data_IF_245749912026
#
_entry.id   IF_245749912026
#
_cell.length_a   1.000
_cell.length_b   1.000
_cell.length_c   1.000
_cell.angle_alpha   90.00
_cell.angle_beta   90.00
_cell.angle_gamma   90.00
#
_symmetry.space_group_name_H-M   'P 1'
#
loop_
_entity.id
_entity.type
_entity.pdbx_description
1 polymer ?
#
# COMPACT_ATOMS: atom_id res chain seq x y z
N UNK A 1 37.64 38.20 59.16
CA UNK A 1 36.59 38.92 58.54
C UNK A 1 35.96 38.80 57.03
N UNK A 2 35.34 37.80 56.88
CA UNK A 2 33.92 38.01 56.88
C UNK A 2 33.65 37.91 55.22
N UNK A 3 32.80 37.47 54.46
CA UNK A 3 32.32 36.07 54.26
C UNK A 3 32.24 36.15 52.96
N UNK A 4 32.47 34.37 52.55
CA UNK A 4 31.59 33.04 52.33
C UNK A 4 30.15 33.36 51.60
N UNK A 5 29.98 32.90 50.14
CA UNK A 5 28.63 31.61 50.02
C UNK A 5 29.53 30.64 48.88
N UNK A 6 29.24 29.73 49.47
CA UNK A 6 29.63 27.90 48.91
C UNK A 6 27.76 28.08 48.45
N UNK A 7 27.26 27.64 47.40
CA UNK A 7 26.26 26.44 47.35
C UNK A 7 26.48 25.61 46.10
N UNK A 8 25.85 24.39 47.15
CA UNK A 8 26.12 23.06 46.39
C UNK A 8 24.83 22.37 46.39
N UNK A 9 24.77 21.15 45.29
CA UNK A 9 24.17 19.94 45.27
C UNK A 9 22.26 19.94 44.90
N UNK A 10 22.02 18.80 44.44
CA UNK A 10 21.09 18.22 43.78
C UNK A 10 20.68 18.68 42.86
N UNK A 11 20.66 17.93 41.22
CA UNK A 11 20.45 16.52 40.85
C UNK A 11 19.11 15.80 40.56
N UNK A 12 19.10 15.77 39.41
CA UNK A 12 17.55 15.42 38.73
C UNK A 12 16.44 16.19 38.49
N UNK A 13 16.15 15.35 36.93
CA UNK A 13 15.98 14.34 36.44
C UNK A 13 16.43 14.83 34.61
N UNK A 14 17.42 13.90 34.51
CA UNK A 14 16.75 13.55 32.73
C UNK A 14 15.91 13.14 32.41
N UNK A 15 15.11 13.92 31.68
CA UNK A 15 13.82 13.02 31.00
C UNK A 15 14.44 11.95 29.91
N UNK A 16 14.11 10.66 29.84
CA UNK A 16 14.60 9.65 29.33
C UNK A 16 14.35 10.16 27.28
N UNK A 17 15.39 9.82 26.39
CA UNK A 17 14.97 9.96 25.48
C UNK A 17 15.85 8.92 25.21
N UNK A 18 13.80 8.52 24.37
CA UNK A 18 14.23 6.91 23.55
C UNK A 18 14.97 6.72 22.45
N UNK A 19 16.01 6.04 22.57
CA UNK A 19 16.44 5.08 21.20
C UNK A 19 16.80 5.47 20.26
N UNK A 20 15.53 6.02 19.32
CA UNK A 20 15.44 6.66 18.23
C UNK A 20 15.43 8.00 17.49
N UNK A 21 15.83 8.97 18.56
CA UNK A 21 16.07 10.14 17.92
C UNK A 21 15.48 11.04 17.23
N UNK A 22 14.14 11.33 17.12
CA UNK A 22 13.59 11.99 16.59
C UNK A 22 12.12 12.57 17.25
N UNK A 23 12.09 13.51 17.13
CA UNK A 23 11.19 14.93 17.77
C UNK A 23 10.37 14.16 17.50
N UNK A 24 9.39 14.22 18.56
CA UNK A 24 7.43 14.29 18.50
C UNK A 24 7.22 16.05 18.78
N UNK A 25 6.45 16.51 17.86
CA UNK A 25 5.76 17.81 17.69
C UNK A 25 4.58 17.87 18.59
N UNK A 26 4.88 17.76 20.00
CA UNK A 26 3.42 18.78 20.79
C UNK A 26 2.75 19.75 20.30
N UNK A 27 1.59 19.77 20.47
CA UNK A 27 0.71 20.13 20.18
C UNK A 27 0.19 21.44 21.04
N UNK A 28 -0.23 22.58 20.68
CA UNK A 28 -1.45 23.78 20.90
C UNK A 28 -1.13 24.93 20.95
N UNK A 29 -1.53 25.78 20.73
CA UNK A 29 -2.71 27.35 21.22
C UNK A 29 -3.08 28.08 20.06
N UNK A 30 -4.59 28.91 20.18
CA UNK A 30 -5.67 28.54 20.35
C UNK A 30 -6.40 29.33 19.98
N UNK A 31 -7.43 29.66 20.63
CA UNK A 31 -8.90 30.26 20.16
C UNK A 31 -9.85 29.70 18.79
N UNK A 32 -10.98 29.20 18.88
CA UNK A 32 -12.25 29.28 20.45
C UNK A 32 -13.26 30.05 19.46
N UNK A 33 -14.37 29.78 19.49
CA UNK A 33 -15.71 29.73 19.61
C UNK A 33 -16.85 28.42 19.41
N UNK A 34 -17.55 29.03 20.76
CA UNK A 34 -18.27 28.27 21.95
C UNK A 34 -19.85 27.89 21.31
N UNK A 35 -20.35 26.99 21.43
CA UNK A 35 -21.88 26.52 20.94
C UNK A 35 -22.58 25.43 21.08
N UNK A 36 -23.06 25.12 22.50
CA UNK A 36 -23.72 24.48 23.19
C UNK A 36 -24.50 23.08 22.58
N UNK A 37 -24.12 21.83 23.16
CA UNK A 37 -25.54 20.70 23.11
C UNK A 37 -26.52 21.28 24.34
N UNK A 38 -27.92 21.00 23.66
CA UNK A 38 -29.07 20.85 24.80
C UNK A 38 -29.74 19.35 23.50
N UNK A 39 -29.71 18.62 24.11
CA UNK A 39 -30.81 17.54 23.91
C UNK A 39 -31.75 17.80 24.73
N UNK A 40 -32.97 17.98 24.18
CA UNK A 40 -34.56 17.25 25.08
C UNK A 40 -35.05 17.04 24.30
N UNK A 41 -35.65 15.53 24.50
CA UNK A 41 -36.68 14.53 24.38
C UNK A 41 -38.12 15.27 24.35
N UNK A 42 -38.80 14.33 23.06
CA UNK A 42 -40.78 14.25 23.01
C UNK A 42 -40.89 13.57 21.48
N UNK A 43 -41.89 12.85 21.85
CA UNK A 43 -42.79 11.87 21.28
C UNK A 43 -43.58 11.17 22.04
N UNK A 44 -44.94 11.24 21.76
CA UNK A 44 -45.27 10.90 20.15
C UNK A 44 -47.41 11.45 20.39
N UNK A 45 -47.40 10.96 18.92
CA UNK A 45 -48.98 10.61 18.45
C UNK A 45 -50.02 11.21 18.25
N UNK A 46 -51.12 10.88 17.22
CA UNK A 46 -51.16 10.16 16.04
C UNK A 46 -52.22 10.83 14.80
N UNK A 47 -52.00 10.22 13.74
CA UNK A 47 -52.98 10.58 12.81
C UNK A 47 -53.09 9.64 11.41
N UNK A 48 -53.34 8.56 10.98
CA UNK A 48 -53.88 8.24 9.66
C UNK A 48 -53.13 8.21 8.59
N UNK A 49 -53.18 6.72 8.00
CA UNK A 49 -53.99 5.37 8.01
C UNK A 49 -53.52 5.46 6.14
N UNK A 50 -53.25 4.20 5.98
CA UNK A 50 -53.67 4.07 4.09
C UNK A 50 -52.86 2.38 3.86
N UNK A 51 -53.66 1.18 3.83
CA UNK A 51 -53.10 0.18 2.97
C UNK A 51 -52.86 -0.53 2.30
N UNK A 52 -51.70 -1.55 2.09
CA UNK A 52 -51.70 -2.47 1.16
C UNK A 52 -50.18 -3.08 0.80
N UNK A 53 -49.68 -4.21 0.46
CA UNK A 53 -50.12 -5.78 0.38
C UNK A 53 -48.85 -6.37 0.13
N UNK A 54 -48.76 -7.36 1.87
CA UNK A 54 -47.60 -8.49 1.41
C UNK A 54 -47.81 -9.17 0.08
N UNK A 55 -46.69 -9.59 -0.58
CA UNK A 55 -46.07 -10.28 -1.57
C UNK A 55 -44.65 -10.92 -1.08
N UNK A 56 -44.82 -12.24 -0.61
CA UNK A 56 -44.18 -13.30 -0.06
C UNK A 56 -43.97 -14.37 -1.61
N UNK A 57 -42.37 -14.13 -1.83
CA UNK A 57 -42.38 -14.97 -3.04
C UNK A 57 -41.48 -16.15 -2.01
N UNK A 58 -41.40 -17.28 -2.43
CA UNK A 58 -41.60 -18.70 -2.03
C UNK A 58 -39.98 -18.66 -2.70
N UNK A 59 -39.17 -19.35 -2.15
CA UNK A 59 -37.80 -20.34 -2.36
C UNK A 59 -38.55 -21.31 -2.96
N UNK A 60 -38.43 -21.90 -4.20
CA UNK A 60 -38.37 -23.54 -4.68
C UNK A 60 -37.16 -23.70 -4.51
N UNK A 61 -37.55 -24.30 -3.54
CA UNK A 61 -36.49 -26.25 -3.41
C UNK A 61 -37.17 -27.00 -4.50
N UNK A 62 -35.64 -27.24 -5.55
CA UNK A 62 -36.17 -28.74 -6.60
C UNK A 62 -35.89 -29.78 -6.33
N UNK A 63 -36.48 -30.97 -5.75
CA UNK A 63 -36.52 -31.82 -5.08
C UNK A 63 -36.57 -32.79 -6.90
N UNK A 64 -35.41 -33.29 -6.78
CA UNK A 64 -35.51 -34.58 -7.69
C UNK A 64 -35.46 -35.50 -7.06
N UNK A 65 -36.58 -36.12 -7.44
CA UNK A 65 -37.16 -37.41 -6.93
C UNK A 65 -36.57 -38.93 -7.52
N UNK A 66 -36.04 -39.77 -6.95
CA UNK A 66 -36.38 -40.91 -7.70
C UNK A 66 -35.93 -42.39 -6.76
N UNK A 67 -36.90 -42.87 -6.35
CA UNK A 67 -37.09 -44.97 -5.45
C UNK A 67 -36.29 -45.38 -6.59
N UNK A 68 -35.75 -46.23 -6.89
CA UNK A 68 -36.42 -47.14 -5.03
C UNK A 68 -35.21 -48.38 -5.25
N UNK A 69 -35.42 -49.48 -3.97
CA UNK A 69 -35.01 -50.50 -3.40
C UNK A 69 -33.77 -51.11 -3.26
N UNK A 70 -33.85 -51.17 -1.42
CA UNK A 70 -33.37 -52.76 -1.54
C UNK A 70 -32.22 -53.35 -1.32
N UNK A 71 -31.40 -53.67 -0.05
CA UNK A 71 -30.61 -54.92 -0.23
C UNK A 71 -29.36 -54.58 0.61
N UNK A 72 -29.00 -55.74 1.64
CA UNK A 72 -28.38 -56.26 2.94
C UNK A 72 -26.59 -55.77 3.27
N UNK A 73 -26.02 -55.57 3.95
CA UNK A 73 -25.25 -55.56 4.63
C UNK A 73 -24.30 -56.36 3.65
N UNK A 74 -22.65 -55.84 3.64
CA UNK A 74 -21.37 -56.45 4.28
C UNK A 74 -20.33 -55.77 4.00
N UNK A 75 -19.62 -55.52 5.42
CA UNK A 75 -18.10 -54.91 5.21
C UNK A 75 -17.11 -55.92 5.22
N UNK A 76 -16.46 -55.22 3.71
CA UNK A 76 -15.34 -56.07 3.36
C UNK A 76 -14.22 -55.54 2.92
N UNK A 77 -13.00 -55.64 4.14
CA UNK A 77 -11.73 -54.76 3.54
C UNK A 77 -10.90 -55.60 3.03
N UNK A 78 -9.48 -54.87 2.32
CA UNK A 78 -8.54 -55.15 2.03
C UNK A 78 -8.46 -56.13 -0.06
N UNK A 79 -7.25 -54.87 -0.66
CA UNK A 79 -6.33 -54.44 -0.51
C UNK A 79 -5.95 -53.50 -2.08
N UNK A 80 -5.23 -52.62 -2.13
CA UNK A 80 -4.39 -51.72 -3.42
C UNK A 80 -3.73 -52.90 -3.82
N UNK A 81 -4.09 -53.02 -5.18
CA UNK A 81 -2.80 -53.56 -6.58
C UNK A 81 -3.01 -52.16 -7.27
N UNK A 82 -1.78 -52.61 -8.42
CA UNK A 82 -1.23 -51.25 -9.28
C UNK A 82 -2.20 -51.12 -10.76
N UNK A 83 -2.19 -49.66 -10.64
CA UNK A 83 -2.07 -49.24 -12.56
C UNK A 83 -2.96 -49.71 -13.15
N UNK A 84 -3.74 -48.93 -14.27
CA UNK A 84 -3.30 -48.55 -15.69
C UNK A 84 -4.26 -47.30 -15.80
N UNK A 85 -3.72 -46.77 -16.80
CA UNK A 85 -4.40 -45.68 -17.55
C UNK A 85 -5.14 -45.74 -18.42
N UNK A 86 -6.37 -45.16 -18.29
CA UNK A 86 -7.13 -44.68 -19.63
C UNK A 86 -8.86 -43.56 -19.26
N UNK A 87 -8.77 -42.48 -19.73
CA UNK A 87 -9.90 -41.56 -19.55
C UNK A 87 -9.77 -40.13 -19.74
N UNK A 88 -9.59 -39.69 -20.21
CA UNK A 88 -9.87 -37.87 -20.75
C UNK A 88 -11.75 -38.69 -20.23
N UNK A 89 -12.15 -37.65 -19.51
CA UNK A 89 -13.55 -36.77 -19.18
C UNK A 89 -14.08 -36.46 -18.05
N UNK A 90 -14.37 -35.89 -17.35
CA UNK A 90 -15.28 -34.64 -16.69
C UNK A 90 -15.13 -34.04 -16.13
N UNK A 91 -15.53 -32.62 -16.28
CA UNK A 91 -15.74 -31.47 -15.59
C UNK A 91 -15.41 -31.18 -13.99
N UNK A 92 -14.36 -30.25 -13.81
CA UNK A 92 -13.86 -30.33 -12.25
C UNK A 92 -15.45 -28.93 -11.95
N UNK A 93 -15.78 -29.32 -10.55
CA UNK A 93 -16.56 -28.19 -10.24
C UNK A 93 -16.26 -26.72 -10.36
N UNK A 94 -16.78 -26.32 -10.98
CA UNK A 94 -16.88 -24.42 -10.57
C UNK A 94 -16.91 -24.25 -9.37
N UNK A 95 -16.03 -23.87 -8.42
CA UNK A 95 -15.72 -23.08 -7.01
C UNK A 95 -15.92 -21.58 -7.37
N UNK A 96 -16.98 -21.03 -6.45
CA UNK A 96 -17.22 -19.49 -7.32
C UNK A 96 -16.68 -18.74 -6.18
N UNK A 97 -15.29 -18.90 -5.32
CA UNK A 97 -14.75 -17.63 -4.51
C UNK A 97 -13.34 -16.96 -5.16
N UNK A 98 -13.48 -15.71 -5.02
CA UNK A 98 -12.65 -14.67 -5.29
C UNK A 98 -11.34 -14.66 -5.28
N UNK A 99 -10.42 -15.29 -5.13
CA UNK A 99 -9.09 -15.66 -4.60
C UNK A 99 -8.05 -16.28 -5.04
N UNK A 100 -8.41 -17.63 -6.06
CA UNK A 100 -7.56 -18.36 -6.96
C UNK A 100 -6.90 -18.05 -7.57
N UNK A 101 -6.60 -17.30 -8.89
CA UNK A 101 -5.73 -17.05 -9.73
C UNK A 101 -5.16 -15.53 -9.73
N UNK A 102 -4.53 -15.38 -8.32
CA UNK A 102 -3.10 -14.11 -8.60
C UNK A 102 -2.41 -15.00 -9.66
N UNK A 103 -1.74 -16.27 -9.66
CA UNK A 103 -1.04 -17.36 -10.21
C UNK A 103 -1.12 -17.18 -11.78
N UNK A 104 -2.32 -17.35 -12.39
CA UNK A 104 -2.94 -17.31 -13.73
C UNK A 104 -2.95 -16.02 -14.42
N UNK A 105 -2.94 -15.08 -13.97
CA UNK A 105 -2.94 -13.35 -14.16
C UNK A 105 -1.49 -13.54 -14.88
N UNK A 106 -0.24 -13.63 -14.36
CA UNK A 106 0.57 -13.15 -14.88
C UNK A 106 1.11 -14.55 -16.06
N UNK A 107 0.29 -15.40 -16.14
CA UNK A 107 0.98 -16.50 -17.10
C UNK A 107 0.39 -15.92 -18.89
N UNK A 108 -0.02 -15.43 -19.23
CA UNK A 108 -0.33 -15.25 -20.60
C UNK A 108 0.35 -14.60 -21.44
N UNK A 109 1.38 -15.93 -22.49
CA UNK A 109 2.24 -14.87 -23.59
C UNK A 109 1.73 -14.37 -24.66
N UNK A 110 2.15 -12.95 -24.55
CA UNK A 110 2.09 -12.38 -25.83
C UNK A 110 2.05 -10.99 -26.34
N UNK A 111 3.58 -10.52 -26.36
CA UNK A 111 3.57 -9.36 -25.92
C UNK A 111 5.18 -8.93 -25.00
N UNK A 112 6.16 -8.43 -25.68
CA UNK A 112 7.05 -7.73 -24.48
C UNK A 112 5.93 -6.35 -23.41
N UNK A 113 6.86 -6.64 -22.08
CA UNK A 113 6.71 -5.76 -20.93
C UNK A 113 6.09 -4.19 -21.24
N UNK A 114 6.83 -3.90 -22.93
CA UNK A 114 7.37 -2.70 -23.11
C UNK A 114 6.26 -2.27 -23.91
N UNK A 115 5.38 -3.32 -24.98
CA UNK A 115 4.66 -3.44 -25.74
C UNK A 115 3.25 -2.78 -25.57
N UNK A 116 3.08 -2.58 -24.20
CA UNK A 116 1.87 -2.01 -23.63
C UNK A 116 1.47 -0.68 -23.04
N UNK A 117 0.19 -0.87 -22.23
CA UNK A 117 0.23 0.60 -21.52
C UNK A 117 1.21 0.02 -20.25
N UNK A 118 2.23 1.09 -19.60
CA UNK A 118 2.12 1.54 -18.62
C UNK A 118 1.21 2.09 -17.41
N UNK A 119 0.95 1.56 -16.15
CA UNK A 119 -0.09 2.16 -15.74
C UNK A 119 0.99 2.70 -14.57
N UNK A 120 1.01 4.05 -14.23
CA UNK A 120 1.39 4.71 -13.05
C UNK A 120 0.17 4.85 -12.14
N UNK A 121 -0.11 4.24 -10.63
CA UNK A 121 -0.90 4.95 -9.68
C UNK A 121 0.44 5.34 -8.37
N UNK A 122 -0.63 6.76 -7.84
CA UNK A 122 0.02 7.79 -7.61
C UNK A 122 1.07 8.67 -8.31
N UNK A 123 -0.01 8.60 -9.62
CA UNK A 123 0.76 9.87 -10.76
C UNK A 123 0.99 11.09 -10.79
N UNK A 124 0.42 11.70 -9.83
CA UNK A 124 0.33 13.01 -9.34
C UNK A 124 0.76 13.60 -8.49
N UNK A 125 1.45 12.51 -7.22
CA UNK A 125 2.58 12.42 -6.46
C UNK A 125 4.01 12.91 -7.10
N UNK A 126 4.86 12.97 -6.23
CA UNK A 126 6.47 13.84 -6.50
C UNK A 126 7.08 12.89 -7.24
N UNK A 127 7.14 11.74 -7.10
CA UNK A 127 8.34 10.44 -7.83
C UNK A 127 6.90 10.08 -9.02
N UNK A 128 5.69 10.42 -8.61
CA UNK A 128 5.06 9.82 -10.30
C UNK A 128 4.68 10.84 -11.31
N UNK A 129 5.02 12.26 -10.96
CA UNK A 129 4.97 12.76 -12.29
C UNK A 129 6.26 12.84 -12.65
N UNK A 130 7.38 13.02 -12.10
CA UNK A 130 8.67 12.54 -12.42
C UNK A 130 8.54 11.06 -13.69
N UNK A 131 8.31 10.46 -13.11
CA UNK A 131 8.09 9.19 -14.09
C UNK A 131 7.43 9.20 -14.95
N UNK A 132 5.99 9.96 -14.92
CA UNK A 132 5.04 9.83 -16.10
C UNK A 132 5.48 10.70 -17.53
N UNK A 133 5.87 11.89 -16.44
CA UNK A 133 6.62 13.25 -17.54
C UNK A 133 7.63 12.37 -18.63
N UNK A 134 8.68 11.83 -17.92
CA UNK A 134 9.73 10.89 -18.47
C UNK A 134 9.44 10.10 -19.60
N UNK A 135 8.20 8.59 -19.15
CA UNK A 135 7.67 7.67 -19.79
C UNK A 135 7.25 8.90 -21.22
N UNK A 136 6.27 9.27 -20.85
CA UNK A 136 5.85 10.34 -21.88
C UNK A 136 6.73 10.75 -23.13
N UNK A 137 7.50 11.45 -22.23
CA UNK A 137 8.55 12.19 -23.56
C UNK A 137 9.18 10.72 -24.28
N UNK A 138 9.79 9.82 -23.61
CA UNK A 138 9.82 8.42 -24.28
C UNK A 138 9.04 7.89 -25.16
N UNK A 139 8.01 8.77 -25.18
CA UNK A 139 6.70 7.60 -26.02
C UNK A 139 6.37 6.48 -25.74
N UNK A 140 6.38 6.39 -24.59
CA UNK A 140 5.48 5.30 -24.01
C UNK A 140 4.10 5.05 -23.84
N UNK A 141 3.28 4.62 -23.85
CA UNK A 141 1.71 4.64 -23.52
C UNK A 141 1.74 4.83 -22.20
N UNK A 142 0.79 5.65 -21.06
CA UNK A 142 1.12 5.51 -19.94
C UNK A 142 -0.91 5.86 -19.54
N UNK A 143 -0.89 5.14 -18.38
CA UNK A 143 -1.95 5.44 -18.03
C UNK A 143 -1.53 5.73 -16.43
N UNK A 144 -2.23 7.34 -16.00
CA UNK A 144 -2.02 7.72 -15.07
C UNK A 144 -3.23 7.47 -14.32
N UNK A 145 -3.11 6.99 -12.70
CA UNK A 145 -4.06 6.84 -12.13
C UNK A 145 -3.61 7.20 -10.44
N UNK A 146 -4.59 8.25 -10.47
CA UNK A 146 -4.51 9.50 -9.05
C UNK A 146 -5.76 10.41 -9.29
N UNK A 147 -5.75 10.35 -7.65
CA UNK A 147 -7.38 11.47 -7.68
C UNK A 147 -6.99 12.76 -8.52
N UNK A 148 -5.68 13.58 -8.15
CA UNK A 148 -5.53 14.76 -8.48
C UNK A 148 -4.96 15.05 -10.11
N UNK A 149 -5.15 13.71 -10.54
CA UNK A 149 -4.57 13.58 -12.11
C UNK A 149 -4.83 14.76 -12.72
N UNK A 150 -3.13 15.49 -13.56
CA UNK A 150 -4.06 16.67 -13.82
C UNK A 150 -4.62 16.25 -15.51
N UNK A 151 -5.38 17.01 -15.94
CA UNK A 151 -6.00 16.83 -17.14
C UNK A 151 -5.71 16.83 -18.23
N UNK A 152 -4.21 16.65 -18.62
CA UNK A 152 -3.65 16.53 -19.38
C UNK A 152 -3.11 15.05 -19.57
N UNK A 153 -3.38 14.36 -18.54
CA UNK A 153 -2.63 12.46 -18.38
C UNK A 153 -4.38 11.85 -18.24
N UNK A 154 -5.67 12.46 -18.63
CA UNK A 154 -6.88 12.27 -18.55
C UNK A 154 -7.86 12.18 -17.07
N UNK A 155 -8.78 11.53 -16.87
CA UNK A 155 -9.40 11.58 -15.69
C UNK A 155 -9.01 11.51 -14.64
N UNK A 156 -9.54 12.17 -13.37
CA UNK A 156 -8.95 11.53 -11.87
C UNK A 156 -9.36 10.23 -11.86
N UNK A 157 -8.35 9.11 -11.65
CA UNK A 157 -8.78 7.41 -11.27
C UNK A 157 -7.87 7.08 -9.90
N UNK A 158 -9.10 6.33 -9.35
CA UNK A 158 -8.31 5.70 -8.34
C UNK A 158 -8.49 4.23 -7.83
N UNK A 159 -7.54 3.42 -7.50
CA UNK A 159 -7.07 2.11 -7.56
C UNK A 159 -8.58 1.44 -7.76
N UNK A 160 -9.07 1.73 -6.46
CA UNK A 160 -10.37 1.08 -6.23
C UNK A 160 -11.69 1.19 -7.18
N UNK A 161 -11.64 1.92 -8.18
CA UNK A 161 -12.73 2.57 -8.97
C UNK A 161 -11.88 2.21 -10.43
N UNK A 162 -11.25 1.45 -10.46
CA UNK A 162 -10.42 0.92 -11.95
C UNK A 162 -11.49 -0.09 -12.65
N UNK A 163 -12.04 0.31 -14.14
CA UNK A 163 -12.73 -0.58 -14.61
C UNK A 163 -12.08 -1.62 -15.32
N UNK A 164 -12.18 -3.08 -16.03
CA UNK A 164 -11.88 -4.05 -16.74
C UNK A 164 -11.44 -3.29 -17.99
N UNK A 165 -12.37 -2.03 -18.23
CA UNK A 165 -11.74 -1.71 -19.19
C UNK A 165 -10.07 -0.62 -19.54
N UNK A 166 -9.85 -0.13 -18.24
CA UNK A 166 -8.92 0.70 -17.75
C UNK A 166 -7.80 -0.42 -17.64
N UNK A 167 -8.06 -1.52 -17.20
CA UNK A 167 -7.14 -3.02 -17.13
C UNK A 167 -6.33 -3.22 -18.98
N UNK A 168 -7.82 -2.95 -19.93
CA UNK A 168 -7.20 -3.88 -21.01
C UNK A 168 -6.01 -3.65 -21.56
N UNK A 169 -5.08 -2.86 -21.95
CA UNK A 169 -4.26 -3.17 -22.30
C UNK A 169 -3.22 -2.83 -20.99
N UNK A 170 -3.37 -2.77 -19.89
CA UNK A 170 -1.88 -2.83 -19.21
C UNK A 170 -1.02 -3.85 -19.17
N UNK A 171 0.09 -3.53 -19.27
CA UNK A 171 1.03 -4.69 -19.44
C UNK A 171 2.12 -4.50 -18.18
N UNK A 172 2.22 -2.96 -17.57
CA UNK A 172 3.21 -3.12 -16.82
C UNK A 172 2.34 -1.84 -15.88
N UNK A 173 2.59 -2.55 -14.58
CA UNK A 173 2.38 -1.69 -13.54
C UNK A 173 3.37 -0.79 -12.62
N UNK A 174 3.95 0.33 -12.97
CA UNK A 174 4.39 0.87 -11.07
C UNK A 174 3.75 1.49 -10.53
N UNK A 175 3.94 1.10 -8.93
CA UNK A 175 2.69 0.94 -7.76
C UNK A 175 3.31 2.28 -6.77
N UNK A 176 3.30 3.10 -7.53
CA UNK A 176 3.46 4.32 -6.34
C UNK A 176 3.07 4.96 -5.37
N UNK A 177 1.50 4.64 -5.19
CA UNK A 177 0.41 5.19 -4.72
C UNK A 177 0.59 4.58 -3.29
N UNK A 178 0.44 5.75 -2.23
CA UNK A 178 0.86 5.48 -0.97
C UNK A 178 1.20 6.76 0.45
N UNK A 179 0.99 7.06 1.09
CA UNK A 179 1.54 7.30 2.10
C UNK A 179 2.61 7.32 2.60
N UNK A 180 3.54 8.31 2.89
CA UNK A 180 5.07 8.25 3.24
C UNK A 180 5.27 8.85 4.41
N UNK A 181 4.00 9.33 5.54
CA UNK A 181 4.08 9.42 6.91
C UNK A 181 4.49 8.56 7.27
N UNK A 182 5.14 8.82 8.34
CA UNK A 182 5.95 7.82 9.32
C UNK A 182 5.63 8.08 10.70
N UNK A 183 4.69 8.48 11.47
CA UNK A 183 4.49 8.84 12.83
C UNK A 183 4.90 7.72 13.72
N UNK A 184 5.19 8.01 14.91
CA UNK A 184 5.27 7.26 16.29
C UNK A 184 4.30 6.49 16.11
N UNK A 185 4.74 4.75 16.53
CA UNK A 185 3.51 3.90 16.72
C UNK A 185 2.43 4.28 17.31
N UNK A 186 1.33 4.32 16.78
CA UNK A 186 0.06 4.30 17.21
C UNK A 186 -0.95 3.34 17.00
N UNK A 187 -1.91 3.09 17.66
CA UNK A 187 -2.89 2.10 16.81
C UNK A 187 -3.44 3.14 15.76
N UNK A 188 -3.99 4.35 15.70
CA UNK A 188 -4.72 4.96 14.91
C UNK A 188 -3.27 5.15 13.57
N UNK A 189 -2.30 5.35 13.82
CA UNK A 189 -1.04 5.42 13.14
C UNK A 189 -1.37 4.27 12.17
N UNK A 190 -1.08 3.28 13.04
CA UNK A 190 -1.21 2.15 12.17
C UNK A 190 -2.54 1.77 11.04
N UNK A 191 -3.71 2.01 11.89
CA UNK A 191 -4.91 2.04 10.61
C UNK A 191 -4.59 2.76 9.97
N UNK A 192 -3.79 4.12 9.75
CA UNK A 192 -4.33 4.82 8.55
C UNK A 192 -2.97 4.12 7.76
N UNK A 193 -1.91 3.86 8.25
CA UNK A 193 -1.20 3.83 7.31
C UNK A 193 -1.43 2.31 6.20
N UNK A 194 -2.21 1.46 6.92
CA UNK A 194 -2.75 -0.09 6.50
C UNK A 194 -3.61 0.76 5.46
N UNK A 195 -4.35 1.22 5.59
CA UNK A 195 -5.40 2.13 4.79
C UNK A 195 -4.94 2.70 3.53
N UNK A 196 -3.83 3.53 3.70
CA UNK A 196 -2.96 4.36 2.79
C UNK A 196 -2.42 3.27 2.28
N UNK A 197 -1.36 2.26 2.52
CA UNK A 197 -0.31 1.74 1.49
C UNK A 197 -0.82 -0.02 1.03
N UNK A 198 -1.69 -0.65 2.12
CA UNK A 198 -1.76 -1.82 2.51
C UNK A 198 -3.12 -2.41 1.32
N UNK A 199 -4.02 -1.31 1.67
CA UNK A 199 -5.63 -1.61 1.19
C UNK A 199 -5.46 -1.64 -0.49
N UNK A 200 -4.94 -0.22 -0.94
CA UNK A 200 -4.48 0.20 -2.23
C UNK A 200 -3.58 -1.02 -3.14
N UNK A 201 -2.64 -1.77 -2.25
CA UNK A 201 -1.92 -2.57 -3.28
C UNK A 201 -2.87 -3.88 -3.06
N UNK A 202 -3.76 -4.27 -2.48
CA UNK A 202 -4.20 -5.45 -2.36
C UNK A 202 -5.60 -5.11 -3.29
N UNK A 203 -6.22 -4.20 -3.69
CA UNK A 203 -6.88 -3.72 -4.39
C UNK A 203 -6.53 -3.88 -5.85
N UNK A 204 -5.16 -3.14 -6.01
CA UNK A 204 -4.44 -3.05 -7.02
C UNK A 204 -4.18 -5.14 -8.00
N UNK A 205 -3.87 -5.85 -6.96
CA UNK A 205 -3.96 -7.16 -7.20
C UNK A 205 -4.88 -7.76 -7.78
N UNK A 206 -6.06 -7.64 -6.84
CA UNK A 206 -7.25 -7.97 -7.30
C UNK A 206 -7.42 -7.70 -8.72
N UNK A 207 -7.61 -7.09 -9.22
CA UNK A 207 -7.59 -6.36 -10.58
C UNK A 207 -6.48 -6.63 -11.73
N UNK A 208 -4.88 -6.89 -11.15
CA UNK A 208 -4.40 -6.75 -12.12
C UNK A 208 -4.17 -8.40 -13.14
N UNK A 209 -5.09 -8.45 -13.58
CA UNK A 209 -5.27 -9.46 -14.36
C UNK A 209 -4.64 -10.35 -15.43
N UNK A 210 -4.28 -8.86 -16.39
CA UNK A 210 -3.23 -9.16 -17.40
C UNK A 210 -1.92 -8.78 -17.20
N UNK A 211 -1.56 -8.02 -15.88
CA UNK A 211 -0.44 -7.50 -15.70
C UNK A 211 0.99 -8.55 -15.99
N UNK A 212 2.51 -8.04 -16.60
CA UNK A 212 3.21 -9.19 -16.80
C UNK A 212 4.52 -8.39 -15.73
N UNK A 213 4.20 -7.42 -15.24
CA UNK A 213 5.26 -6.75 -14.37
C UNK A 213 4.53 -5.72 -13.35
N UNK A 214 4.56 -5.97 -12.40
CA UNK A 214 4.80 -5.13 -11.03
C UNK A 214 5.75 -4.31 -10.70
N UNK A 215 6.28 -3.44 -11.07
CA UNK A 215 6.96 -2.82 -10.12
C UNK A 215 6.73 -1.60 -9.03
N UNK A 216 7.16 -2.09 -7.61
CA UNK A 216 6.34 -1.64 -6.54
C UNK A 216 7.68 -0.84 -5.78
N UNK A 217 7.03 0.64 -5.29
CA UNK A 217 7.50 1.53 -4.50
C UNK A 217 7.96 0.88 -3.17
N UNK A 218 8.63 0.26 -2.84
CA UNK A 218 8.93 0.07 -1.24
C UNK A 218 10.06 1.47 -0.40
N UNK A 219 10.30 0.71 0.32
CA UNK A 219 11.35 2.05 1.11
C UNK A 219 12.30 1.58 1.81
N UNK A 220 13.11 1.74 2.28
CA UNK A 220 14.78 1.16 3.18
C UNK A 220 14.26 1.49 4.47
N UNK A 221 13.30 2.10 4.96
CA UNK A 221 12.26 2.01 6.09
C UNK A 221 12.15 0.41 6.62
N UNK A 222 11.97 -0.25 5.50
CA UNK A 222 12.08 -1.87 5.93
C UNK A 222 12.84 -2.44 6.86
N UNK A 223 14.24 -2.02 6.61
CA UNK A 223 14.82 -2.33 7.32
C UNK A 223 15.19 -2.17 8.84
N UNK A 224 14.80 -0.57 8.94
CA UNK A 224 14.87 -0.64 10.51
C UNK A 224 16.17 0.30 11.14
N UNK A 225 16.39 -0.34 12.27
CA UNK A 225 17.60 0.28 12.51
C UNK A 225 18.71 -0.70 11.86
N UNK A 226 19.59 -0.34 11.37
CA UNK A 226 20.76 -1.08 10.64
C UNK A 226 21.83 -1.66 11.25
N UNK A 227 21.97 -2.89 11.15
CA UNK A 227 23.06 -3.46 11.73
C UNK A 227 24.20 -3.57 11.47
N UNK A 228 24.76 -3.11 9.99
CA UNK A 228 25.88 -2.94 9.44
C UNK A 228 25.86 -1.49 8.42
N UNK A 229 26.55 -0.55 8.03
CA UNK A 229 26.42 0.00 7.03
C UNK A 229 27.97 -0.24 6.03
N UNK A 230 27.65 -0.16 4.22
CA UNK A 230 26.20 0.04 3.36
C UNK A 230 25.01 -0.67 3.75
N UNK A 231 24.00 -0.99 4.00
CA UNK A 231 22.72 -1.80 4.20
C UNK A 231 22.89 -2.31 2.61
N UNK A 232 23.09 -4.05 2.77
CA UNK A 232 22.69 -4.84 1.31
C UNK A 232 21.36 -5.11 1.31
N UNK A 233 21.02 -5.61 0.73
CA UNK A 233 19.43 -5.86 0.09
C UNK A 233 19.03 -7.60 0.68
N UNK A 234 20.03 -7.53 1.00
CA UNK A 234 19.78 -9.28 2.18
C UNK A 234 19.67 -9.18 3.83
N UNK A 235 20.18 -7.32 3.68
CA UNK A 235 20.21 -7.12 5.28
C UNK A 235 18.43 -7.96 5.85
N UNK A 236 18.36 -7.95 7.14
CA UNK A 236 17.13 -8.27 7.76
C UNK A 236 16.35 -7.32 7.41
N UNK A 237 14.95 -7.98 7.29
CA UNK A 237 13.80 -6.51 7.49
C UNK A 237 13.33 -6.41 9.13
N UNK A 238 13.74 -5.14 9.54
CA UNK A 238 13.36 -5.06 11.03
C UNK A 238 12.14 -4.02 11.43
N UNK A 239 11.08 -3.58 10.40
CA UNK A 239 10.63 -1.88 10.46
C UNK A 239 10.27 -2.34 12.00
N UNK A 240 10.25 -0.77 12.43
CA UNK A 240 10.01 -0.03 13.83
C UNK A 240 8.79 0.46 13.82
N UNK A 241 8.17 1.13 12.54
CA UNK A 241 7.45 2.18 12.12
C UNK A 241 5.97 1.45 11.34
N UNK A 242 4.96 2.14 11.41
CA UNK A 242 4.00 1.74 10.85
C UNK A 242 4.13 1.97 8.90
N UNK A 243 4.74 2.79 8.60
CA UNK A 243 4.97 2.84 6.98
C UNK A 243 5.58 2.23 7.07
N UNK A 244 6.85 1.94 7.42
CA UNK A 244 7.99 0.51 7.09
C UNK A 244 7.35 -0.77 7.33
N UNK A 245 6.53 -1.39 8.47
CA UNK A 245 5.62 -2.18 8.24
C UNK A 245 4.72 -2.15 7.13
N UNK A 246 3.82 -1.36 6.53
CA UNK A 246 3.31 -1.26 5.53
C UNK A 246 3.91 -1.26 4.34
N UNK A 247 4.60 -1.02 4.13
CA UNK A 247 6.05 -1.18 2.94
C UNK A 247 6.69 -2.91 2.60
N UNK A 248 6.93 -3.53 3.86
CA UNK A 248 7.35 -4.66 4.08
C UNK A 248 6.10 -5.81 3.83
N UNK A 249 4.68 -5.02 4.02
CA UNK A 249 3.70 -5.99 3.97
C UNK A 249 3.41 -6.45 2.65
N UNK A 250 3.31 -4.74 2.07
CA UNK A 250 2.83 -5.02 0.31
C UNK A 250 4.26 -5.39 -0.15
N UNK A 251 5.23 -5.46 0.12
CA UNK A 251 6.46 -6.53 -0.76
C UNK A 251 5.91 -8.07 -0.50
N UNK A 252 5.07 -8.40 0.46
CA UNK A 252 5.01 -9.50 0.74
C UNK A 252 3.74 -10.33 -0.12
N UNK A 253 2.55 -9.00 0.03
CA UNK A 253 1.79 -9.02 -0.85
C UNK A 253 1.73 -9.31 -2.50
N UNK A 254 2.75 -8.65 -2.81
CA UNK A 254 3.31 -8.35 -4.35
C UNK A 254 4.25 -9.85 -4.90
N UNK A 255 4.75 -10.32 -4.05
CA UNK A 255 5.36 -10.83 -4.62
C UNK A 255 4.80 -12.50 -4.40
N UNK A 256 3.83 -12.72 -3.22
CA UNK A 256 3.18 -14.05 -3.21
C UNK A 256 2.11 -13.61 -4.55
N UNK A 257 1.72 -12.41 -4.54
CA UNK A 257 0.96 -12.83 -6.22
C UNK A 257 1.46 -12.69 -7.25
N UNK A 258 2.82 -12.69 -7.89
CA UNK A 258 3.47 -13.16 -8.65
C UNK A 258 4.80 -14.57 -8.44
N UNK A 259 3.87 -15.16 -7.10
CA UNK A 259 4.82 -16.40 -6.65
C UNK A 259 4.82 -17.68 -8.10
N UNK A 260 3.97 -17.88 -8.77
CA UNK A 260 4.46 -18.28 -10.23
C UNK A 260 5.32 -17.95 -11.29
N UNK A 261 5.42 -16.59 -10.87
CA UNK A 261 6.21 -15.97 -12.30
C UNK A 261 7.08 -14.51 -11.57
N UNK A 262 8.05 -15.09 -10.75
CA UNK A 262 8.75 -13.65 -10.00
C UNK A 262 9.59 -13.23 -10.44
N UNK A 263 9.99 -13.16 -11.63
CA UNK A 263 10.76 -12.11 -12.30
C UNK A 263 9.62 -11.49 -12.94
N UNK A 264 8.10 -11.04 -12.85
CA UNK A 264 7.00 -10.51 -12.82
C UNK A 264 7.22 -9.16 -12.04
N UNK A 265 7.84 -9.52 -11.05
CA UNK A 265 7.80 -8.48 -9.68
C UNK A 265 9.18 -7.76 -9.23
N UNK A 266 9.58 -6.65 -9.44
CA UNK A 266 10.66 -5.58 -9.02
C UNK A 266 10.20 -4.66 -7.63
N UNK A 267 11.16 -4.88 -6.88
CA UNK A 267 10.49 -4.19 -5.34
C UNK A 267 11.74 -3.54 -5.04
N UNK A 268 11.74 -1.83 -5.23
CA UNK A 268 12.47 -1.01 -4.88
C UNK A 268 12.69 -0.48 -3.93
N UNK A 269 13.71 -0.49 -2.58
CA UNK A 269 13.20 -0.09 -1.84
C UNK A 269 14.14 1.30 -1.71
N UNK A 270 13.45 2.52 -1.56
CA UNK A 270 13.73 3.63 -2.33
C UNK A 270 14.29 4.23 -0.97
N UNK A 271 15.60 4.92 -1.08
CA UNK A 271 16.10 5.81 0.38
C UNK A 271 15.17 7.40 0.32
N UNK A 272 15.83 7.96 1.10
CA UNK A 272 14.83 9.10 0.79
C UNK A 272 14.95 9.82 -0.24
N UNK A 273 13.81 10.12 -1.05
CA UNK A 273 13.64 10.97 -2.54
C UNK A 273 13.94 12.36 -2.03
N UNK A 274 14.96 13.25 -2.74
CA UNK A 274 14.36 14.39 -2.87
C UNK A 274 14.16 15.14 -4.50
N UNK A 275 14.17 16.25 -4.54
CA UNK A 275 14.31 17.01 -5.49
C UNK A 275 12.68 18.34 -5.71
N UNK A 276 12.62 18.74 -7.12
CA UNK A 276 11.35 19.59 -7.21
C UNK A 276 10.24 19.47 -7.24
N UNK A 277 8.94 20.00 -6.87
CA UNK A 277 8.23 19.30 -6.68
C UNK A 277 7.32 19.16 -5.32
N UNK A 278 8.19 18.76 -4.79
CA UNK A 278 7.84 18.17 -3.11
C UNK A 278 7.27 19.57 -2.55
N UNK A 279 5.93 19.57 -1.88
CA UNK A 279 5.62 20.50 -0.86
C UNK A 279 6.34 19.85 0.65
N UNK A 280 7.43 18.60 0.29
CA UNK A 280 7.91 18.33 1.41
C UNK A 280 8.60 19.32 2.40
N UNK A 281 8.45 19.20 4.02
CA UNK A 281 9.09 19.46 5.33
C UNK A 281 10.21 19.25 5.28
N UNK A 282 10.63 17.93 4.63
CA UNK A 282 11.61 16.99 4.99
C UNK A 282 12.96 17.62 5.62
N UNK A 283 14.41 17.13 6.18
CA UNK A 283 15.37 18.33 6.82
C UNK A 283 16.54 18.90 5.42
N UNK A 284 16.03 17.93 4.45
CA UNK A 284 16.81 18.08 2.80
C UNK A 284 16.24 19.90 2.16
N UNK A 285 14.53 19.75 2.72
CA UNK A 285 14.19 20.82 1.69
C UNK A 285 14.13 22.44 2.77
N UNK A 286 14.20 21.83 3.78
CA UNK A 286 13.94 23.03 5.18
C UNK A 286 15.53 23.55 5.20
N UNK A 287 16.24 23.23 4.82
CA UNK A 287 18.10 23.25 4.70
C UNK A 287 18.16 24.03 3.25
N UNK A 288 17.54 23.89 2.30
CA UNK A 288 17.33 24.75 0.53
C UNK A 288 16.60 25.70 1.05
N UNK A 289 15.75 25.83 1.67
CA UNK A 289 14.85 27.15 2.36
C UNK A 289 15.47 28.17 3.10
N UNK A 290 16.27 27.31 3.92
CA UNK A 290 17.05 28.31 4.84
C UNK A 290 18.62 28.83 3.96
N UNK A 291 18.92 27.90 3.19
CA UNK A 291 20.21 28.60 2.41
C UNK A 291 19.62 29.90 1.33
N UNK A 292 18.16 29.70 1.09
CA UNK A 292 17.62 30.41 -0.28
C UNK A 292 17.53 32.03 0.39
N UNK A 293 16.75 31.89 1.75
CA UNK A 293 16.69 33.00 2.45
C UNK A 293 17.62 33.65 3.57
N UNK A 294 19.28 33.13 3.36
CA UNK A 294 20.12 33.56 4.13
C UNK A 294 20.07 33.38 5.47
N UNK A 295 19.50 32.22 6.09
CA UNK A 295 19.07 31.88 7.05
C UNK A 295 20.79 30.64 7.31
N UNK A 296 20.73 30.25 8.37
CA UNK A 296 21.66 29.12 9.13
C UNK A 296 20.63 28.34 9.16
N UNK A 297 20.98 27.00 8.48
CA UNK A 297 19.91 25.55 8.98
C UNK A 297 20.17 25.16 10.29
N UNK A 298 18.89 24.72 10.60
CA UNK A 298 18.72 24.13 12.27
C UNK A 298 18.82 22.95 12.33
N UNK A 299 19.69 22.24 12.96
CA UNK A 299 19.86 20.71 12.50
C UNK A 299 18.61 20.34 14.31
N UNK A 300 17.92 19.67 14.24
CA UNK A 300 17.34 19.21 15.43
C UNK A 300 17.32 17.50 15.60
N UNK A 301 18.60 17.36 15.05
CA UNK A 301 19.11 15.56 15.78
C UNK A 301 20.49 15.65 15.54
N UNK A 302 21.12 14.56 15.85
CA UNK A 302 22.61 14.63 16.34
C UNK A 302 23.39 14.94 14.87
N UNK A 303 24.08 15.46 15.09
CA UNK A 303 25.41 15.88 14.26
C UNK A 303 25.47 14.92 12.66
N UNK A 304 25.90 13.78 13.59
CA UNK A 304 26.29 12.09 13.29
C UNK A 304 25.19 11.11 12.71
N UNK A 305 24.11 11.93 12.54
CA UNK A 305 23.35 11.13 11.86
C UNK A 305 22.99 11.06 9.92
N UNK A 306 23.68 10.06 9.89
CA UNK A 306 23.31 9.91 8.47
C UNK A 306 22.37 9.21 7.61
N UNK A 307 21.82 9.97 6.48
CA UNK A 307 20.71 10.07 5.32
C UNK A 307 21.69 9.79 4.73
N UNK A 308 20.81 8.48 4.12
CA UNK A 308 21.13 8.15 1.89
C UNK A 308 20.19 9.23 1.67
N UNK A 309 20.73 9.91 0.58
CA UNK A 309 19.48 11.17 -0.27
C UNK A 309 19.59 10.26 -1.58
N UNK A 310 18.41 10.35 -2.27
CA UNK A 310 18.20 9.99 -3.78
C UNK A 310 17.63 11.27 -4.40
N UNK A 311 18.08 11.53 -5.57
CA UNK A 311 17.78 12.57 -6.17
C UNK A 311 16.32 12.13 -6.92
N UNK A 312 15.52 12.57 -7.41
CA UNK A 312 14.13 12.11 -8.16
C UNK A 312 14.43 11.96 -9.29
N UNK A 313 15.46 12.20 -10.29
CA UNK A 313 15.49 11.69 -11.49
C UNK A 313 16.26 10.36 -11.47
N UNK A 314 16.95 10.28 -10.40
CA UNK A 314 17.60 8.90 -10.16
C UNK A 314 17.27 7.87 -9.79
N UNK A 315 15.52 8.31 -9.08
CA UNK A 315 14.70 7.45 -8.86
C UNK A 315 13.88 7.03 -9.85
N UNK A 316 13.30 8.09 -10.52
CA UNK A 316 12.43 8.06 -12.03
C UNK A 316 13.06 7.21 -12.72
N UNK A 317 14.52 7.38 -13.15
CA UNK A 317 15.55 6.75 -13.81
C UNK A 317 15.55 4.90 -13.25
N UNK A 318 16.10 4.80 -11.97
CA UNK A 318 15.82 3.41 -11.53
C UNK A 318 14.20 2.79 -11.84
N UNK A 319 13.51 3.15 -11.67
CA UNK A 319 11.80 2.93 -12.19
C UNK A 319 11.50 2.60 -13.59
N UNK A 320 11.72 3.42 -14.47
CA UNK A 320 12.33 3.41 -15.89
C UNK A 320 12.51 2.31 -16.54
N UNK A 321 13.96 1.89 -15.48
CA UNK A 321 14.97 0.67 -15.83
C UNK A 321 14.28 -0.52 -15.48
N UNK A 322 13.65 -0.13 -14.34
CA UNK A 322 13.05 -1.90 -14.04
C UNK A 322 11.73 -2.06 -15.02
N UNK A 323 11.02 -0.98 -15.76
CA UNK A 323 10.23 -1.26 -16.92
C UNK A 323 10.73 -2.82 -17.94
N UNK A 324 11.63 -2.44 -18.34
CA UNK A 324 12.22 -3.63 -19.39
C UNK A 324 12.48 -4.68 -18.67
#
# INVERSE_FOLDING_TARGET
MTTSTAGAVMGAEVGDVDDAGIPVDMASSDEGDSGRHRRHDQRPRPGAGRRRSLVARRRRSCLLTSDSAGGSKKTQIIPRTKSTRVGATAGSPRCPCALRDVACVLASRAMPPDEGTIMVTGAAGQLGRALVERLVAEGRAVLAVDPACPPAWGPPRTIERLSEDDWRDVTCVVHLAGDKTDPAPSPAAAEQALAANVMPTMALLASARRVRRIIHASSISVYGTPRAEPIAEDHPTAPERPYGVTKLMAEHLVRQAAASLPDAVVVLRLAQVYGPGSPSKLAMYRFIDDALAGRPPTLTVSPELRRDYLHLDDAASALACAIT
#
